data_IF_001973106871
#
_entry.id   IF_001973106871
#
_cell.length_a   1.000
_cell.length_b   1.000
_cell.length_c   1.000
_cell.angle_alpha   90.00
_cell.angle_beta   90.00
_cell.angle_gamma   90.00
#
_symmetry.space_group_name_H-M   'P 1'
#
loop_
_entity.id
_entity.type
_entity.pdbx_description
1 polymer ?
#
# COMPACT_ATOMS: atom_id res chain seq x y z
N UNK A 1 2.08 20.39 -30.37
CA UNK A 1 0.97 19.71 -28.85
C UNK A 1 -0.23 18.87 -28.73
N UNK A 2 -0.29 17.91 -29.12
CA UNK A 2 -1.28 17.00 -28.29
C UNK A 2 -2.31 17.97 -27.51
N UNK A 3 -3.23 18.30 -27.52
CA UNK A 3 -4.73 19.02 -26.42
C UNK A 3 -4.86 18.22 -25.32
N UNK A 4 -4.21 17.93 -24.29
CA UNK A 4 -4.12 17.90 -23.28
C UNK A 4 -5.94 17.75 -22.24
N UNK A 5 -6.09 16.55 -22.06
CA UNK A 5 -7.75 16.63 -21.62
C UNK A 5 -7.69 17.53 -20.49
N UNK A 6 -8.39 18.73 -19.79
CA UNK A 6 -7.87 19.45 -18.87
C UNK A 6 -8.54 18.34 -17.48
N UNK A 7 -7.57 18.72 -16.79
CA UNK A 7 -8.29 18.04 -15.43
C UNK A 7 -9.06 16.29 -15.19
N UNK A 8 -8.26 15.77 -16.31
CA UNK A 8 -8.38 14.43 -15.96
C UNK A 8 -7.39 13.86 -14.97
N UNK A 9 -7.84 13.32 -14.19
CA UNK A 9 -7.81 12.34 -13.35
C UNK A 9 -7.32 10.83 -13.46
N UNK A 10 -6.37 9.90 -13.27
CA UNK A 10 -6.10 8.99 -13.75
C UNK A 10 -7.09 8.30 -12.40
N UNK A 11 -8.25 7.45 -12.81
CA UNK A 11 -8.65 6.18 -11.63
C UNK A 11 -8.12 4.97 -11.77
N UNK A 12 -7.61 4.18 -12.57
CA UNK A 12 -7.07 3.14 -12.74
C UNK A 12 -6.18 3.02 -14.04
N UNK A 13 -4.81 2.55 -13.38
CA UNK A 13 -3.38 2.71 -14.30
C UNK A 13 -3.05 0.59 -14.15
N UNK A 14 -2.87 0.42 -15.52
CA UNK A 14 -2.20 -0.80 -15.65
C UNK A 14 -1.00 -0.68 -16.60
N UNK A 15 0.42 -1.51 -15.83
CA UNK A 15 1.14 -1.64 -16.95
C UNK A 15 0.58 -2.61 -18.17
N UNK A 16 0.85 -2.23 -19.48
CA UNK A 16 0.65 -3.51 -20.64
C UNK A 16 1.39 -2.88 -21.79
N UNK A 17 1.45 -3.64 -22.52
CA UNK A 17 1.84 -3.70 -23.98
C UNK A 17 1.05 -3.55 -24.65
N UNK A 18 1.61 -2.20 -26.08
CA UNK A 18 0.91 -2.03 -27.16
C UNK A 18 1.65 -2.92 -27.98
N UNK A 19 0.55 -3.18 -29.09
CA UNK A 19 0.98 -4.01 -29.87
C UNK A 19 0.57 -3.26 -31.04
N UNK A 20 1.99 -2.75 -31.99
CA UNK A 20 1.37 -2.07 -33.33
C UNK A 20 2.53 -2.12 -34.71
N UNK A 21 2.54 -2.32 -36.14
CA UNK A 21 2.91 -2.43 -36.76
C UNK A 21 4.62 -2.23 -36.77
N UNK A 22 5.12 -1.10 -35.60
CA UNK A 22 6.03 -1.29 -35.89
C UNK A 22 6.93 -1.69 -34.88
N UNK A 23 6.27 -2.76 -33.95
CA UNK A 23 6.63 -3.65 -32.75
C UNK A 23 5.85 -3.44 -31.27
N UNK A 24 6.20 -3.86 -30.54
CA UNK A 24 5.54 -3.80 -29.07
C UNK A 24 6.48 -2.93 -28.01
N UNK A 25 5.18 -2.27 -27.74
CA UNK A 25 6.21 -1.53 -26.28
C UNK A 25 5.20 -1.69 -25.18
N UNK A 26 5.89 -1.17 -24.02
CA UNK A 26 5.06 -0.85 -22.87
C UNK A 26 4.58 0.02 -22.62
N UNK A 27 3.31 0.41 -21.87
CA UNK A 27 2.87 1.69 -21.58
C UNK A 27 2.02 1.40 -20.73
N UNK A 28 1.55 2.66 -20.10
CA UNK A 28 1.03 2.62 -18.55
C UNK A 28 -0.45 2.82 -19.38
N UNK A 29 -1.69 1.81 -19.18
CA UNK A 29 -2.80 2.32 -19.42
C UNK A 29 -3.78 3.18 -18.38
N UNK A 30 -4.39 4.15 -18.74
CA UNK A 30 -4.85 4.57 -17.69
C UNK A 30 -6.18 4.57 -18.17
N UNK A 31 -7.21 4.56 -17.29
CA UNK A 31 -8.44 4.86 -17.31
C UNK A 31 -8.81 6.20 -15.99
N UNK A 32 -9.06 7.32 -16.99
CA UNK A 32 -8.97 8.53 -16.18
C UNK A 32 -10.63 9.31 -16.03
N UNK A 33 -11.03 9.58 -15.12
CA UNK A 33 -12.07 10.55 -15.35
C UNK A 33 -12.76 11.30 -16.45
N UNK A 34 -12.11 11.49 -17.60
CA UNK A 34 -13.06 12.32 -18.34
C UNK A 34 -12.03 11.62 -20.13
N UNK A 35 -11.45 10.49 -20.01
CA UNK A 35 -11.08 10.03 -20.74
C UNK A 35 -9.82 8.70 -21.09
N UNK A 36 -9.36 7.85 -21.68
CA UNK A 36 -8.54 7.00 -21.38
C UNK A 36 -7.50 7.37 -21.82
N UNK A 37 -5.91 7.31 -21.29
CA UNK A 37 -4.81 7.91 -21.41
C UNK A 37 -3.37 6.60 -21.24
N UNK A 38 -2.83 7.09 -22.31
CA UNK A 38 -1.43 6.15 -22.55
C UNK A 38 -0.17 6.50 -22.12
N UNK A 39 0.70 6.39 -21.14
CA UNK A 39 1.95 6.66 -20.86
C UNK A 39 3.48 5.87 -21.46
N UNK A 40 4.14 6.46 -21.34
CA UNK A 40 5.45 6.41 -21.31
C UNK A 40 5.79 5.96 -20.00
N UNK A 41 6.21 4.59 -19.68
CA UNK A 41 6.44 4.00 -18.29
C UNK A 41 7.61 5.01 -17.40
N UNK A 42 8.80 5.20 -18.25
CA UNK A 42 9.86 5.77 -18.02
C UNK A 42 9.60 7.42 -17.88
N UNK A 43 9.27 7.61 -18.63
CA UNK A 43 9.23 9.76 -18.69
C UNK A 43 7.48 9.95 -18.36
N UNK A 44 6.61 9.02 -17.94
CA UNK A 44 4.92 9.42 -17.72
C UNK A 44 4.26 10.29 -18.71
N UNK A 45 5.49 10.54 -19.62
CA UNK A 45 4.54 11.76 -20.88
C UNK A 45 3.69 10.96 -21.73
N UNK A 46 1.92 11.81 -21.71
CA UNK A 46 1.44 11.07 -22.82
C UNK A 46 1.94 10.67 -23.85
N UNK A 47 1.71 9.83 -24.37
CA UNK A 47 1.62 9.22 -25.45
C UNK A 47 0.56 8.49 -26.89
N UNK A 48 -0.71 8.87 -25.89
CA UNK A 48 -1.94 8.83 -26.64
C UNK A 48 -2.76 9.46 -25.57
N UNK A 49 -3.88 10.06 -25.83
CA UNK A 49 -5.13 10.29 -25.32
C UNK A 49 -6.47 10.66 -25.65
N UNK A 50 -7.28 9.86 -25.08
CA UNK A 50 -8.70 9.86 -25.90
C UNK A 50 -9.85 10.32 -24.90
N UNK A 51 -10.54 11.31 -25.06
CA UNK A 51 -11.36 11.71 -24.33
C UNK A 51 -13.01 10.76 -24.65
N UNK A 52 -13.72 10.50 -23.76
CA UNK A 52 -14.61 9.75 -23.80
C UNK A 52 -15.74 9.92 -25.10
N UNK A 53 -16.09 10.70 -25.45
CA UNK A 53 -16.69 11.27 -26.56
C UNK A 53 -16.30 10.65 -27.94
N UNK A 54 -14.82 10.75 -27.74
CA UNK A 54 -14.10 9.92 -29.01
C UNK A 54 -13.76 8.57 -28.75
N UNK A 55 -14.17 7.88 -27.62
CA UNK A 55 -13.58 6.56 -27.26
C UNK A 55 -15.25 5.80 -27.91
N UNK A 56 -15.04 4.97 -28.06
CA UNK A 56 -16.17 4.18 -28.70
C UNK A 56 -16.22 2.21 -27.88
N UNK A 57 -15.22 2.10 -27.27
CA UNK A 57 -15.20 0.97 -26.81
C UNK A 57 -14.15 0.23 -26.63
N UNK A 58 -14.36 -0.53 -25.57
CA UNK A 58 -12.62 -1.03 -25.34
C UNK A 58 -13.48 -3.14 -25.04
N UNK A 59 -13.19 -3.76 -25.68
CA UNK A 59 -13.01 -5.11 -25.46
C UNK A 59 -12.29 -6.42 -25.57
N UNK A 60 -12.37 -7.50 -24.91
CA UNK A 60 -11.38 -8.32 -25.35
C UNK A 60 -11.30 -8.95 -26.38
N UNK A 61 -9.96 -9.65 -27.29
CA UNK A 61 -9.85 -10.06 -28.40
C UNK A 61 -9.77 -11.41 -28.49
N UNK A 62 -11.19 -11.58 -28.83
CA UNK A 62 -11.49 -13.19 -29.11
C UNK A 62 -10.77 -13.91 -29.73
N UNK A 63 -9.96 -13.02 -31.12
CA UNK A 63 -8.94 -13.93 -31.86
C UNK A 63 -7.27 -14.06 -31.63
N UNK A 64 -6.81 -13.68 -30.36
CA UNK A 64 -6.01 -13.83 -30.04
C UNK A 64 -6.05 -15.09 -29.12
N UNK A 65 -4.31 -15.68 -29.41
CA UNK A 65 -4.28 -17.60 -29.01
C UNK A 65 -4.32 -17.03 -27.54
N UNK A 66 -4.19 -16.18 -26.70
CA UNK A 66 -4.12 -15.86 -25.50
C UNK A 66 -5.04 -14.99 -24.69
N UNK A 67 -5.69 -15.17 -23.76
CA UNK A 67 -6.51 -14.12 -22.50
C UNK A 67 -6.09 -13.19 -22.46
N UNK A 68 -5.11 -12.43 -22.99
CA UNK A 68 -4.69 -11.38 -22.38
C UNK A 68 -4.53 -10.27 -23.67
N UNK A 69 -5.19 -10.83 -24.27
CA UNK A 69 -4.84 -9.13 -25.22
C UNK A 69 -6.51 -8.69 -25.00
N UNK A 70 -6.65 -7.22 -25.59
CA UNK A 70 -7.72 -6.56 -25.85
C UNK A 70 -7.20 -5.55 -26.87
N UNK A 71 -8.64 -5.07 -27.27
CA UNK A 71 -8.89 -3.94 -28.38
C UNK A 71 -9.80 -2.64 -27.85
N UNK A 72 -9.21 -1.28 -28.02
CA UNK A 72 -9.94 -0.30 -27.96
C UNK A 72 -10.02 0.11 -29.62
N UNK A 73 -11.63 0.96 -29.40
CA UNK A 73 -11.67 1.51 -30.57
C UNK A 73 -12.07 2.69 -30.36
N UNK A 74 -11.38 3.81 -31.27
CA UNK A 74 -12.13 5.06 -31.17
C UNK A 74 -12.31 5.64 -32.61
N UNK A 75 -13.14 6.46 -32.48
CA UNK A 75 -13.03 7.78 -33.66
C UNK A 75 -12.09 8.69 -33.80
N UNK A 76 -11.77 8.43 -35.16
CA UNK A 76 -10.78 9.07 -35.98
C UNK A 76 -11.60 9.96 -37.20
N UNK A 77 -11.92 11.23 -36.82
CA UNK A 77 -12.28 12.50 -37.18
C UNK A 77 -14.05 12.16 -37.39
N UNK A 78 -14.47 12.80 -38.47
CA UNK A 78 -16.15 12.52 -38.39
C UNK A 78 -16.92 11.22 -38.30
N UNK A 79 -16.58 10.36 -39.30
CA UNK A 79 -17.29 9.15 -39.87
C UNK A 79 -16.26 7.77 -39.81
N UNK A 80 -14.85 7.93 -39.54
CA UNK A 80 -14.16 6.68 -39.19
C UNK A 80 -13.68 6.44 -37.87
N UNK A 81 -13.21 5.04 -38.11
CA UNK A 81 -12.93 4.31 -36.47
C UNK A 81 -11.35 4.06 -36.98
N UNK A 82 -10.98 3.60 -35.29
CA UNK A 82 -9.44 3.61 -35.72
C UNK A 82 -9.60 2.02 -34.06
N UNK A 83 -8.77 1.34 -34.40
CA UNK A 83 -8.43 0.49 -33.27
C UNK A 83 -7.15 0.35 -32.80
N UNK A 84 -6.98 0.08 -32.04
CA UNK A 84 -5.44 -0.46 -31.12
C UNK A 84 -5.57 -1.64 -30.53
N UNK A 85 -4.74 -2.64 -30.58
CA UNK A 85 -4.49 -3.51 -29.89
C UNK A 85 -3.86 -3.23 -28.63
N UNK A 86 -3.77 -4.19 -27.31
CA UNK A 86 -2.80 -3.94 -26.49
C UNK A 86 -3.26 -5.54 -25.54
N UNK A 87 -1.58 -6.14 -25.09
CA UNK A 87 -2.07 -6.80 -24.10
C UNK A 87 -1.79 -6.77 -22.73
N UNK A 88 -1.79 -7.53 -21.72
CA UNK A 88 -2.02 -7.66 -19.72
C UNK A 88 -2.35 -9.03 -19.70
N UNK A 89 -1.61 -9.54 -18.45
CA UNK A 89 -2.01 -10.54 -17.66
C UNK A 89 -2.95 -10.12 -16.64
N UNK A 90 -3.78 -8.88 -16.76
CA UNK A 90 -4.71 -7.72 -15.87
C UNK A 90 -5.95 -7.91 -16.73
N UNK A 91 -5.82 -8.21 -18.05
CA UNK A 91 -6.85 -8.18 -18.99
C UNK A 91 -8.19 -7.93 -18.25
N UNK A 92 -8.35 -9.00 -17.85
CA UNK A 92 -10.49 -9.21 -17.24
C UNK A 92 -10.19 -7.74 -16.13
N UNK A 93 -9.38 -7.66 -15.32
CA UNK A 93 -9.80 -6.52 -14.18
C UNK A 93 -9.52 -5.52 -14.51
N UNK A 94 -8.63 -5.36 -15.85
CA UNK A 94 -8.84 -3.89 -16.70
C UNK A 94 -9.97 -3.66 -17.41
N UNK A 95 -10.46 -4.61 -18.24
CA UNK A 95 -11.95 -4.46 -18.25
C UNK A 95 -13.26 -4.23 -17.27
N UNK A 96 -12.72 -4.50 -16.46
CA UNK A 96 -13.88 -4.67 -15.41
C UNK A 96 -13.80 -2.97 -14.95
N UNK A 97 -12.93 -2.80 -14.58
CA UNK A 97 -12.61 -0.97 -13.84
C UNK A 97 -12.72 0.26 -15.21
N UNK A 98 -12.43 -0.16 -16.79
CA UNK A 98 -12.71 0.31 -17.66
C UNK A 98 -14.16 0.18 -18.19
N UNK A 99 -15.17 -0.41 -17.71
CA UNK A 99 -16.72 -1.26 -18.39
C UNK A 99 -17.66 -0.21 -17.10
N UNK A 100 -16.69 -0.18 -15.87
CA UNK A 100 -17.43 0.05 -14.41
C UNK A 100 -17.15 1.54 -13.71
N UNK A 101 -16.39 2.54 -14.23
CA UNK A 101 -15.87 3.70 -13.87
C UNK A 101 -16.55 4.51 -13.22
N UNK A 102 -18.12 4.55 -13.85
CA UNK A 102 -19.19 5.62 -13.59
C UNK A 102 -20.46 4.49 -13.00
N UNK A 103 -20.42 3.64 -12.01
CA UNK A 103 -21.11 2.67 -11.75
C UNK A 103 -22.63 3.40 -10.80
N UNK A 104 -23.70 3.40 -11.34
CA UNK A 104 -24.98 3.40 -11.32
C UNK A 104 -25.71 2.14 -11.03
N UNK A 105 -26.63 2.43 -10.03
CA UNK A 105 -27.20 1.41 -9.34
C UNK A 105 -26.61 0.57 -8.08
N UNK A 106 -25.51 1.43 -7.40
CA UNK A 106 -25.62 1.03 -5.91
C UNK A 106 -26.03 1.20 -4.51
N UNK A 107 -26.69 0.28 -3.85
CA UNK A 107 -27.14 -0.40 -2.72
C UNK A 107 -26.09 -0.29 -1.69
N UNK A 108 -26.21 0.35 -0.42
CA UNK A 108 -25.78 0.28 0.75
C UNK A 108 -26.39 -0.45 1.22
N UNK A 109 -26.09 -2.24 2.29
CA UNK A 109 -27.10 -2.26 3.73
C UNK A 109 -26.58 -2.67 4.68
N UNK A 110 -27.20 -2.18 5.63
CA UNK A 110 -26.65 -2.12 7.17
C UNK A 110 -27.21 -3.13 8.19
N UNK A 111 -26.52 -4.27 8.66
CA UNK A 111 -27.09 -4.89 9.83
C UNK A 111 -26.16 -5.04 10.92
N UNK A 112 -27.10 -5.58 12.17
CA UNK A 112 -26.73 -5.49 13.46
C UNK A 112 -26.21 -4.92 13.91
N UNK A 113 -25.89 -4.35 15.48
CA UNK A 113 -25.41 -3.54 15.95
C UNK A 113 -24.04 -3.13 15.92
N UNK A 114 -23.20 -3.57 15.25
CA UNK A 114 -21.31 -2.92 14.79
C UNK A 114 -21.97 -2.02 13.42
N UNK A 115 -23.44 -1.63 13.24
CA UNK A 115 -23.13 -0.75 11.79
C UNK A 115 -22.22 -0.82 11.03
N UNK A 116 -21.81 -1.76 10.61
CA UNK A 116 -21.13 -2.35 9.36
C UNK A 116 -22.18 -2.01 8.00
N UNK A 117 -21.43 -1.66 6.40
CA UNK A 117 -21.81 -1.14 5.46
C UNK A 117 -21.70 -2.60 4.37
N UNK A 118 -22.47 -2.88 3.89
CA UNK A 118 -21.76 -3.99 2.75
C UNK A 118 -22.79 -3.33 1.30
N UNK A 119 -21.43 -3.18 0.39
CA UNK A 119 -22.32 -2.42 -0.81
C UNK A 119 -22.46 -3.50 -1.95
N UNK A 120 -23.70 -3.34 -2.72
CA UNK A 120 -23.93 -4.15 -3.28
C UNK A 120 -24.40 -3.29 -4.70
N UNK A 121 -24.36 -3.82 -6.25
CA UNK A 121 -23.81 -3.00 -7.37
C UNK A 121 -25.29 -3.48 -8.44
N UNK A 122 -26.42 -3.58 -8.51
CA UNK A 122 -27.60 -3.82 -9.10
C UNK A 122 -28.29 -3.35 -10.21
N UNK A 123 -28.56 -3.71 -11.37
CA UNK A 123 -29.60 -2.99 -12.41
C UNK A 123 -30.61 -2.71 -12.25
N UNK A 124 -31.21 -3.67 -11.21
CA UNK A 124 -32.97 -3.51 -11.22
C UNK A 124 -32.62 -2.64 -9.30
N UNK A 125 -32.19 -1.67 -8.80
CA UNK A 125 -31.87 -1.34 -7.54
C UNK A 125 -33.55 -1.22 -6.87
N UNK A 126 -33.99 -0.57 -7.37
CA UNK A 126 -35.63 0.01 -6.85
C UNK A 126 -36.64 -1.52 -6.78
N UNK A 127 -36.57 -2.34 -7.96
CA UNK A 127 -37.52 -3.54 -7.73
C UNK A 127 -37.03 -4.32 -6.20
N UNK A 128 -35.58 -4.85 -6.61
CA UNK A 128 -34.99 -5.84 -5.38
C UNK A 128 -35.10 -4.99 -3.81
N UNK A 129 -35.05 -3.53 -3.86
CA UNK A 129 -35.47 -2.78 -2.02
C UNK A 129 -37.28 -2.69 -2.19
N UNK A 130 -37.49 -3.12 -3.06
CA UNK A 130 -39.55 -3.14 -2.30
C UNK A 130 -39.63 -4.70 -2.59
N UNK A 131 -38.96 -5.68 -3.26
CA UNK A 131 -39.20 -6.68 -2.97
C UNK A 131 -38.46 -7.61 -1.38
N UNK A 132 -37.82 -6.86 -1.02
CA UNK A 132 -36.68 -7.02 0.50
C UNK A 132 -37.59 -6.67 1.00
N UNK A 133 -38.11 -5.07 0.80
CA UNK A 133 -39.26 -4.60 2.01
C UNK A 133 -40.66 -5.75 2.34
N UNK A 134 -41.01 -5.68 1.58
CA UNK A 134 -42.32 -6.25 1.32
C UNK A 134 -42.55 -8.08 1.52
N UNK A 135 -41.32 -8.30 0.99
CA UNK A 135 -41.08 -9.83 2.08
C UNK A 135 -40.60 -9.65 3.32
N UNK A 136 -39.95 -9.07 3.81
CA UNK A 136 -39.72 -8.85 4.85
C UNK A 136 -40.42 -8.35 6.09
N UNK A 137 -41.63 -7.93 5.31
CA UNK A 137 -43.27 -7.52 6.59
C UNK A 137 -43.92 -8.83 6.63
N UNK A 138 -44.48 -9.21 5.23
CA UNK A 138 -45.03 -10.38 5.02
C UNK A 138 -44.76 -11.96 5.63
N UNK A 139 -43.69 -12.05 5.26
CA UNK A 139 -43.39 -13.39 5.41
C UNK A 139 -42.53 -13.64 6.80
N UNK A 140 -41.76 -12.35 6.81
CA UNK A 140 -40.43 -12.50 8.33
C UNK A 140 -40.98 -11.65 9.93
N UNK A 141 -42.17 -10.89 9.56
CA UNK A 141 -42.21 -9.94 10.79
C UNK A 141 -40.94 -8.65 10.58
N UNK A 142 -40.23 -8.66 10.09
CA UNK A 142 -39.42 -7.53 9.68
C UNK A 142 -39.51 -6.17 9.27
N UNK A 143 -39.64 -4.96 9.76
CA UNK A 143 -39.57 -3.71 9.52
C UNK A 143 -38.51 -3.66 8.55
N UNK A 144 -37.99 -3.49 7.19
CA UNK A 144 -36.60 -2.82 6.62
C UNK A 144 -36.67 -1.51 6.83
N UNK A 145 -35.83 -0.71 6.62
CA UNK A 145 -35.91 1.00 7.14
C UNK A 145 -34.94 1.05 5.54
N UNK A 146 -35.55 1.46 4.65
CA UNK A 146 -34.83 2.55 3.25
C UNK A 146 -34.35 3.87 3.76
N UNK A 147 -33.48 4.34 3.75
CA UNK A 147 -33.32 5.98 4.31
C UNK A 147 -33.82 6.74 3.31
N UNK A 148 -34.54 7.79 3.09
CA UNK A 148 -35.04 8.97 2.32
C UNK A 148 -33.62 9.21 1.33
N UNK A 149 -32.44 9.33 2.01
CA UNK A 149 -31.56 10.07 1.14
C UNK A 149 -30.31 8.65 1.30
N UNK A 150 -30.15 8.46 0.51
CA UNK A 150 -28.78 7.61 -0.23
C UNK A 150 -27.34 7.93 0.28
N UNK A 151 -26.31 6.84 0.64
CA UNK A 151 -25.47 7.17 1.11
C UNK A 151 -24.44 7.71 -0.18
N UNK A 152 -23.38 8.41 -0.40
CA UNK A 152 -22.56 8.27 -1.04
C UNK A 152 -21.43 7.39 -0.98
N UNK A 153 -20.74 6.75 -2.31
CA UNK A 153 -19.91 5.55 -1.95
C UNK A 153 -19.08 6.08 -0.98
N UNK A 154 -18.13 7.64 -1.06
CA UNK A 154 -17.34 7.91 -0.22
C UNK A 154 -17.77 7.74 1.53
N UNK A 155 -18.95 8.28 1.81
CA UNK A 155 -19.70 7.76 3.35
C UNK A 155 -19.65 5.85 3.17
N UNK A 156 -19.94 5.26 1.90
CA UNK A 156 -19.92 4.42 2.79
C UNK A 156 -18.74 3.92 2.68
N UNK A 157 -17.47 3.99 1.92
CA UNK A 157 -15.94 3.95 2.16
C UNK A 157 -15.80 4.38 3.25
N UNK A 158 -16.15 5.13 4.23
CA UNK A 158 -15.42 6.04 5.31
C UNK A 158 -16.05 5.12 6.51
N UNK A 159 -17.13 4.54 6.36
CA UNK A 159 -17.93 3.85 7.20
C UNK A 159 -17.85 2.17 7.63
N UNK A 160 -17.74 1.77 6.22
CA UNK A 160 -17.85 0.00 5.75
C UNK A 160 -17.46 -0.51 7.25
N UNK A 161 -16.98 -0.21 7.55
CA UNK A 161 -16.10 -1.32 8.82
C UNK A 161 -17.16 -1.00 9.77
N UNK A 162 -17.63 0.14 10.15
CA UNK A 162 -18.88 0.43 11.62
C UNK A 162 -17.99 0.95 12.82
N UNK A 163 -18.88 0.80 13.87
CA UNK A 163 -18.23 2.11 15.15
C UNK A 163 -17.48 1.26 15.78
N UNK A 164 -16.66 0.37 15.69
CA UNK A 164 -15.16 -0.32 15.97
C UNK A 164 -13.99 -0.82 15.16
N UNK A 165 -14.33 0.04 14.39
CA UNK A 165 -13.08 -0.02 13.04
C UNK A 165 -12.01 0.10 13.22
N UNK A 166 -11.56 0.73 14.37
CA UNK A 166 -9.67 0.72 14.56
C UNK A 166 -9.37 -0.86 15.40
N UNK A 167 -10.40 -0.63 16.60
CA UNK A 167 -10.24 -2.21 17.25
C UNK A 167 -9.97 -3.71 16.30
N UNK A 168 -11.00 -3.31 15.16
CA UNK A 168 -11.14 -4.84 14.43
C UNK A 168 -9.74 -4.42 13.24
N UNK A 169 -9.45 -3.41 13.18
CA UNK A 169 -8.42 -3.44 12.31
C UNK A 169 -7.15 -3.88 13.16
N UNK A 170 -6.65 -3.81 14.03
CA UNK A 170 -5.54 -3.08 14.89
C UNK A 170 -5.65 -5.16 15.08
N UNK A 171 -6.53 -5.62 15.31
CA UNK A 171 -6.74 -7.10 15.61
C UNK A 171 -6.44 -7.94 14.14
N UNK A 172 -7.14 -7.29 13.55
CA UNK A 172 -6.65 -8.01 11.90
C UNK A 172 -5.46 -7.72 11.69
N UNK A 173 -4.87 -6.30 11.45
CA UNK A 173 -3.40 -6.51 11.85
C UNK A 173 -2.32 -7.36 12.33
N UNK A 174 -2.60 -7.50 13.62
CA UNK A 174 -1.81 -8.59 14.68
C UNK A 174 -1.94 -9.95 14.11
N UNK A 175 -3.31 -10.30 13.94
CA UNK A 175 -3.52 -11.70 13.44
C UNK A 175 -2.93 -11.90 11.86
N UNK A 176 -2.67 -10.69 10.62
CA UNK A 176 -2.18 -11.10 9.51
C UNK A 176 -0.62 -10.85 9.99
N UNK A 177 0.11 -10.07 10.88
CA UNK A 177 1.40 -10.19 10.91
C UNK A 177 1.95 -10.89 11.96
N UNK A 178 0.98 -12.04 12.53
CA UNK A 178 1.49 -12.92 13.37
C UNK A 178 1.28 -14.49 12.58
N UNK A 179 0.58 -14.29 11.68
CA UNK A 179 0.66 -15.24 10.65
C UNK A 179 1.70 -15.58 9.40
N UNK A 180 2.84 -14.37 9.63
CA UNK A 180 3.88 -14.13 9.12
C UNK A 180 4.15 -13.28 7.67
N UNK A 181 2.87 -12.59 7.70
CA UNK A 181 2.61 -11.79 6.78
C UNK A 181 2.46 -10.46 7.08
N UNK A 182 3.97 -10.27 6.55
CA UNK A 182 5.02 -8.72 6.44
C UNK A 182 4.33 -7.47 5.48
N UNK A 183 3.47 -8.23 4.53
CA UNK A 183 2.88 -7.15 3.70
C UNK A 183 1.70 -5.84 3.96
N UNK A 184 1.60 -6.25 5.14
CA UNK A 184 0.38 -5.30 6.28
C UNK A 184 0.92 -4.04 6.42
N UNK A 185 0.24 -2.99 5.26
CA UNK A 185 0.41 -1.46 6.31
C UNK A 185 -0.67 -1.10 6.81
N UNK A 186 -0.57 0.17 8.19
CA UNK A 186 -1.17 1.16 8.43
C UNK A 186 -1.06 2.19 7.29
N UNK A 187 -2.30 3.25 6.59
CA UNK A 187 -2.13 4.25 6.28
C UNK A 187 -2.89 5.72 7.02
N UNK A 188 -2.56 6.67 6.41
CA UNK A 188 -3.20 7.91 6.70
C UNK A 188 -4.56 7.81 5.43
N UNK A 189 -4.36 8.26 4.62
CA UNK A 189 -5.31 7.93 3.40
C UNK A 189 -5.00 7.09 2.21
N UNK A 190 -6.05 6.24 1.72
CA UNK A 190 -6.19 5.11 0.89
C UNK A 190 -5.15 5.23 -0.14
N UNK A 191 -4.69 4.48 -0.96
CA UNK A 191 -3.67 4.82 -1.75
C UNK A 191 -4.49 4.85 -2.94
N UNK A 192 -3.70 5.74 -4.02
CA UNK A 192 -4.53 6.25 -5.17
C UNK A 192 -4.76 5.07 -6.16
N UNK A 193 -5.73 4.89 -6.49
CA UNK A 193 -5.67 3.75 -7.22
C UNK A 193 -5.11 3.71 -8.65
N UNK A 194 -4.88 4.78 -9.03
CA UNK A 194 -4.55 5.83 -10.36
C UNK A 194 -2.81 5.75 -10.38
N UNK A 195 -2.34 5.59 -9.40
CA UNK A 195 -0.85 5.29 -9.22
C UNK A 195 -0.60 3.72 -9.09
N UNK A 196 -1.21 3.28 -9.15
CA UNK A 196 -0.75 1.71 -8.76
C UNK A 196 -0.87 1.40 -9.99
N UNK A 197 -0.15 0.59 -11.00
CA UNK A 197 0.03 0.06 -12.14
C UNK A 197 -0.32 -1.64 -11.89
N UNK A 198 -1.24 -1.74 -11.64
CA UNK A 198 -2.07 -3.19 -11.66
C UNK A 198 -3.31 -3.51 -10.73
N UNK A 199 -3.61 -4.02 -10.55
CA UNK A 199 -4.47 -4.87 -9.50
C UNK A 199 -3.86 -4.67 -7.58
N UNK A 200 -5.05 -4.18 -7.12
CA UNK A 200 -4.27 -3.80 -5.46
C UNK A 200 -3.87 -5.50 -4.57
N UNK A 201 -4.20 -6.45 -5.40
CA UNK A 201 -4.47 -7.70 -4.87
C UNK A 201 -3.13 -8.93 -5.40
N UNK A 202 -2.74 -8.19 -6.63
CA UNK A 202 -0.88 -9.19 -6.85
C UNK A 202 0.08 -8.33 -7.33
N UNK A 203 1.34 -8.71 -6.88
CA UNK A 203 2.26 -8.25 -7.19
C UNK A 203 2.34 -7.19 -8.61
N UNK A 204 3.02 -6.05 -8.32
CA UNK A 204 3.48 -5.57 -9.53
C UNK A 204 4.66 -6.51 -10.77
N UNK A 205 5.01 -6.11 -11.54
CA UNK A 205 5.56 -6.63 -12.91
C UNK A 205 7.44 -6.09 -12.40
N UNK A 206 8.48 -6.70 -12.43
CA UNK A 206 9.36 -6.04 -11.91
C UNK A 206 9.97 -4.87 -13.01
N UNK A 207 9.49 -4.46 -13.83
CA UNK A 207 10.17 -3.62 -14.64
C UNK A 207 9.12 -2.36 -13.88
N UNK A 208 7.97 -2.49 -13.55
CA UNK A 208 7.48 -1.54 -12.88
C UNK A 208 8.45 -1.29 -11.02
N UNK A 209 8.73 -2.18 -10.54
CA UNK A 209 9.76 -1.82 -9.33
C UNK A 209 10.71 -0.91 -9.91
N UNK A 210 11.65 -0.88 -11.11
CA UNK A 210 12.67 -0.89 -11.35
C UNK A 210 12.27 0.76 -12.02
N UNK A 211 10.95 1.12 -12.86
CA UNK A 211 10.83 2.42 -13.01
C UNK A 211 10.54 3.21 -12.08
N UNK A 212 9.77 2.76 -10.57
CA UNK A 212 9.66 3.32 -9.82
C UNK A 212 10.99 4.07 -8.86
N UNK A 213 11.92 2.93 -8.45
CA UNK A 213 13.11 2.82 -8.29
C UNK A 213 13.81 4.18 -8.93
N UNK A 214 13.62 4.62 -10.09
CA UNK A 214 14.22 5.60 -10.73
C UNK A 214 13.88 6.59 -10.65
N UNK A 215 12.15 6.70 -10.74
CA UNK A 215 11.60 7.75 -10.49
C UNK A 215 12.20 8.45 -9.64
N UNK A 216 12.21 7.35 -8.46
CA UNK A 216 12.87 8.50 -7.02
C UNK A 216 14.15 9.17 -7.26
N UNK A 217 14.99 8.34 -8.10
CA UNK A 217 16.56 9.37 -8.27
C UNK A 217 15.97 10.04 -9.14
N UNK A 218 16.22 10.22 -10.24
CA UNK A 218 15.23 11.10 -11.56
C UNK A 218 13.95 11.27 -11.78
N UNK A 219 13.78 11.93 -11.13
CA UNK A 219 12.12 12.53 -10.99
C UNK A 219 11.66 12.79 -12.47
N UNK A 220 10.81 12.72 -13.08
CA UNK A 220 10.16 12.46 -14.66
C UNK A 220 9.70 14.06 -14.05
N UNK A 221 9.83 14.64 -15.68
CA UNK A 221 9.74 16.33 -15.96
C UNK A 221 7.85 16.16 -15.75
N UNK A 222 7.67 17.29 -14.54
CA UNK A 222 5.97 17.53 -14.19
C UNK A 222 5.72 16.82 -13.26
N UNK A 223 6.67 16.05 -12.81
CA UNK A 223 6.12 15.19 -11.45
C UNK A 223 6.49 15.89 -10.46
N UNK A 224 5.96 16.16 -9.13
CA UNK A 224 6.89 16.40 -8.07
C UNK A 224 7.23 14.86 -6.79
N UNK A 225 8.60 15.47 -6.35
CA UNK A 225 9.06 13.88 -5.61
C UNK A 225 8.53 13.64 -4.51
N UNK A 226 7.24 14.44 -3.87
CA UNK A 226 6.16 13.89 -3.13
C UNK A 226 5.26 12.60 -3.94
N UNK A 227 4.95 13.09 -5.59
CA UNK A 227 4.11 12.56 -5.95
C UNK A 227 5.26 10.97 -6.05
N UNK A 228 6.42 11.56 -6.61
CA UNK A 228 7.14 10.18 -7.24
C UNK A 228 7.30 8.80 -5.57
N UNK A 229 7.29 9.48 -4.38
CA UNK A 229 7.44 8.73 -3.44
C UNK A 229 5.75 8.21 -3.55
N UNK A 230 4.11 8.96 -3.76
CA UNK A 230 3.25 7.85 -3.20
C UNK A 230 3.18 7.24 -4.26
N UNK A 231 3.74 7.32 -5.65
CA UNK A 231 3.82 6.04 -6.46
C UNK A 231 4.67 5.17 -6.58
N UNK A 232 5.68 5.15 -6.02
CA UNK A 232 7.00 4.18 -5.42
C UNK A 232 5.82 3.47 -4.16
N UNK A 233 5.31 4.02 -3.31
CA UNK A 233 4.41 3.17 -2.46
C UNK A 233 3.35 2.61 -2.64
N UNK A 234 2.64 3.00 -4.00
CA UNK A 234 1.35 2.50 -4.73
C UNK A 234 1.99 1.05 -5.10
N UNK A 235 3.16 0.91 -5.62
CA UNK A 235 3.60 0.27 -6.20
C UNK A 235 4.49 -1.15 -6.11
N UNK A 236 5.00 -1.01 -4.98
CA UNK A 236 6.02 -1.92 -4.05
C UNK A 236 5.61 -2.02 -3.09
N UNK A 237 5.40 -3.24 -2.66
CA UNK A 237 4.65 -3.95 -1.84
C UNK A 237 5.85 -3.34 -0.21
N UNK A 238 4.42 -3.40 0.96
CA UNK A 238 5.16 -2.89 2.22
C UNK A 238 6.47 -3.82 2.23
N UNK A 239 6.30 -5.46 2.27
CA UNK A 239 7.22 -6.17 2.58
C UNK A 239 8.95 -6.10 1.94
N UNK A 240 8.53 -5.09 0.84
CA UNK A 240 9.70 -4.63 0.47
C UNK A 240 9.57 -4.94 -1.72
N UNK A 241 10.65 -4.59 -2.29
CA UNK A 241 11.02 -5.49 -3.51
C UNK A 241 11.23 -6.73 -3.47
N UNK A 242 10.24 -7.17 -4.25
CA UNK A 242 9.37 -8.50 -4.17
C UNK A 242 10.95 -9.30 -5.43
N UNK A 243 11.62 -8.44 -6.33
CA UNK A 243 12.01 -8.41 -7.55
C UNK A 243 13.83 -8.67 -7.43
N UNK A 244 13.70 -7.78 -5.72
CA UNK A 244 15.47 -7.58 -5.37
C UNK A 244 16.42 -9.02 -5.32
N UNK A 245 15.80 -9.94 -5.24
CA UNK A 245 16.79 -11.19 -5.28
C UNK A 245 17.04 -12.25 -6.93
N UNK A 246 16.77 -11.87 -7.56
CA UNK A 246 16.44 -12.46 -8.74
C UNK A 246 17.24 -12.59 -9.13
N UNK A 247 18.51 -14.08 -9.09
CA UNK A 247 19.65 -14.37 -9.43
C UNK A 247 20.79 -14.08 -9.27
N UNK A 248 21.60 -14.75 -8.38
CA UNK A 248 23.19 -14.52 -8.28
C UNK A 248 23.74 -14.75 -10.24
N UNK A 249 24.30 -13.14 -10.28
CA UNK A 249 24.57 -12.60 -11.60
C UNK A 249 24.71 -11.30 -11.81
N UNK A 250 25.30 -10.93 -12.76
CA UNK A 250 25.65 -9.09 -13.30
C UNK A 250 24.38 -8.54 -13.70
N UNK A 251 23.35 -9.29 -13.32
CA UNK A 251 22.21 -8.05 -13.30
C UNK A 251 21.83 -7.76 -11.63
N UNK A 252 21.83 -8.66 -10.67
CA UNK A 252 21.70 -8.27 -9.70
C UNK A 252 22.29 -7.10 -9.15
N UNK A 253 23.49 -6.70 -9.55
CA UNK A 253 24.15 -5.29 -8.97
C UNK A 253 23.59 -3.93 -9.38
N UNK A 254 22.78 -4.31 -10.50
CA UNK A 254 22.59 -2.90 -11.38
C UNK A 254 21.16 -2.80 -9.99
N UNK A 255 20.31 -4.00 -9.56
CA UNK A 255 19.33 -3.41 -8.35
C UNK A 255 19.26 -2.90 -7.19
N UNK A 256 20.80 -3.30 -6.30
CA UNK A 256 21.30 -2.86 -5.55
C UNK A 256 21.82 -1.23 -5.44
N UNK A 257 22.35 -0.89 -6.36
CA UNK A 257 22.54 0.31 -6.90
C UNK A 257 21.22 1.22 -7.19
N UNK A 258 20.18 0.60 -7.97
CA UNK A 258 19.07 1.73 -8.11
C UNK A 258 18.33 1.62 -6.54
N UNK A 259 18.47 0.50 -5.56
CA UNK A 259 17.87 0.76 -4.49
C UNK A 259 18.38 1.76 -3.24
N UNK A 260 20.06 1.78 -3.53
CA UNK A 260 20.67 3.02 -2.96
C UNK A 260 20.30 4.35 -3.58
N UNK A 261 20.73 4.50 -4.38
CA UNK A 261 20.16 6.06 -5.24
C UNK A 261 18.95 5.93 -4.91
N UNK A 262 17.75 5.66 -5.06
CA UNK A 262 16.65 5.85 -4.20
C UNK A 262 16.82 6.19 -2.61
N UNK A 263 17.29 5.19 -2.04
CA UNK A 263 17.44 6.00 -0.80
C UNK A 263 18.04 7.18 -0.69
N UNK A 264 19.29 7.37 -1.20
CA UNK A 264 19.89 8.82 -1.54
C UNK A 264 19.17 9.75 -1.54
N UNK A 265 18.44 9.79 -2.38
CA UNK A 265 16.91 10.65 -3.42
C UNK A 265 16.11 11.08 -1.89
N UNK A 266 15.70 9.60 -1.04
CA UNK A 266 14.58 10.43 -0.27
C UNK A 266 15.20 11.23 0.96
N UNK A 267 16.58 10.85 1.29
CA UNK A 267 17.34 11.38 2.11
C UNK A 267 17.78 12.96 1.92
N UNK A 268 18.11 13.66 0.47
CA UNK A 268 18.32 14.16 0.05
C UNK A 268 17.14 15.46 -0.49
N UNK A 269 16.13 14.57 -0.57
CA UNK A 269 15.11 15.22 -1.47
C UNK A 269 13.65 15.23 -0.82
N UNK A 270 13.83 15.26 0.91
CA UNK A 270 12.87 15.03 1.93
C UNK A 270 12.18 16.42 2.61
N UNK A 271 12.64 17.14 2.01
CA UNK A 271 12.43 18.69 2.34
C UNK A 271 12.48 18.90 3.90
N UNK A 272 11.97 19.96 4.28
CA UNK A 272 11.94 20.24 5.87
C UNK A 272 10.78 19.06 6.48
N UNK A 273 11.10 18.35 7.25
CA UNK A 273 10.28 17.64 8.08
C UNK A 273 9.90 18.49 9.13
N UNK A 274 9.69 20.06 9.47
CA UNK A 274 9.05 20.83 10.40
C UNK A 274 7.25 21.70 9.45
N UNK A 275 7.67 21.93 8.32
CA UNK A 275 6.71 22.33 7.39
C UNK A 275 6.13 21.55 6.17
N UNK A 276 6.86 20.29 6.24
CA UNK A 276 6.25 18.91 5.21
C UNK A 276 4.61 18.47 5.63
N UNK A 277 4.08 18.58 4.71
CA UNK A 277 2.37 17.93 5.37
C UNK A 277 2.99 16.44 6.05
N UNK A 278 1.95 16.04 6.74
CA UNK A 278 1.89 14.87 7.41
C UNK A 278 1.99 13.64 6.16
N UNK A 279 1.03 13.91 5.44
CA UNK A 279 0.67 12.92 4.53
C UNK A 279 2.49 12.54 3.75
N UNK A 280 2.86 13.69 3.29
CA UNK A 280 4.12 13.55 2.67
C UNK A 280 4.92 12.92 3.34
N UNK A 281 4.93 13.37 4.95
CA UNK A 281 5.94 12.85 5.73
C UNK A 281 5.88 11.24 6.29
N UNK A 282 4.55 10.70 6.48
CA UNK A 282 4.04 9.42 6.26
C UNK A 282 4.83 9.17 4.97
N UNK A 283 4.67 9.26 4.33
CA UNK A 283 4.56 8.70 2.64
C UNK A 283 6.00 8.32 2.31
N UNK A 284 7.08 9.37 3.09
CA UNK A 284 8.27 9.15 3.06
C UNK A 284 8.97 8.12 3.80
N UNK A 285 8.49 8.05 5.46
CA UNK A 285 8.97 6.62 6.36
C UNK A 285 8.35 5.19 5.45
N UNK A 286 7.18 5.49 4.52
CA UNK A 286 6.97 4.25 4.20
C UNK A 286 7.53 4.38 2.88
N UNK A 287 8.35 4.66 2.02
CA UNK A 287 9.07 4.46 1.10
C UNK A 287 10.68 3.89 1.65
N UNK A 288 11.05 4.64 2.93
CA UNK A 288 12.11 3.81 3.99
C UNK A 288 11.58 2.80 4.07
N UNK A 289 10.81 2.26 4.90
CA UNK A 289 10.41 1.17 5.20
C UNK A 289 10.97 -0.11 4.41
N UNK A 290 9.88 0.19 3.00
CA UNK A 290 9.82 -0.37 1.55
C UNK A 290 11.02 -0.49 1.20
N UNK A 291 12.16 -0.14 1.02
CA UNK A 291 13.56 0.13 1.01
C UNK A 291 14.38 -0.74 1.97
N UNK A 292 14.16 -0.21 3.17
CA UNK A 292 15.03 -1.25 3.97
C UNK A 292 14.76 -2.35 4.31
N UNK A 293 13.34 -2.76 3.83
CA UNK A 293 13.59 -4.41 3.98
C UNK A 293 13.54 -5.34 2.94
N UNK A 294 14.69 -4.77 1.99
CA UNK A 294 15.37 -5.38 1.16
C UNK A 294 16.80 -5.23 1.52
N UNK A 295 17.51 -6.59 1.15
CA UNK A 295 18.67 -6.60 1.41
C UNK A 295 19.52 -5.77 1.51
N UNK A 296 20.01 -5.34 0.53
CA UNK A 296 20.35 -4.19 -0.57
C UNK A 296 20.60 -2.59 0.43
N UNK A 297 18.79 -2.32 1.14
CA UNK A 297 18.66 -1.10 1.19
C UNK A 297 18.93 -1.22 3.30
N UNK A 298 18.97 -2.56 3.37
CA UNK A 298 18.84 -3.05 5.08
C UNK A 298 20.56 -2.20 5.48
N UNK A 299 21.62 -2.80 4.60
CA UNK A 299 22.95 -2.74 4.23
C UNK A 299 23.31 -0.90 4.40
N UNK A 300 22.53 -0.17 2.58
CA UNK A 300 22.61 0.77 2.63
C UNK A 300 22.13 1.81 4.15
N UNK A 301 21.32 1.21 5.30
CA UNK A 301 21.58 2.30 6.53
C UNK A 301 23.08 2.90 6.83
N UNK A 302 23.70 1.57 7.18
CA UNK A 302 24.99 2.20 7.65
C UNK A 302 26.21 2.38 6.41
N UNK A 303 26.15 2.39 5.31
CA UNK A 303 27.17 2.41 3.80
C UNK A 303 26.98 3.68 3.52
N UNK A 304 25.57 4.13 3.53
CA UNK A 304 25.50 5.70 2.87
C UNK A 304 25.60 6.74 3.45
N UNK A 305 26.57 7.46 2.86
CA UNK A 305 26.94 8.40 3.61
C UNK A 305 25.54 9.83 4.53
N UNK A 306 25.66 10.12 5.36
CA UNK A 306 24.77 10.71 6.21
C UNK A 306 23.19 9.95 6.35
N UNK A 307 23.18 9.04 6.19
CA UNK A 307 21.80 8.13 5.74
C UNK A 307 21.50 7.90 7.35
N UNK A 308 22.30 7.56 8.14
CA UNK A 308 22.36 7.20 10.16
C UNK A 308 21.81 8.87 10.43
N UNK A 309 22.19 9.80 10.35
CA UNK A 309 21.81 11.31 10.63
C UNK A 309 20.78 11.19 10.06
N UNK A 310 20.75 11.38 9.05
CA UNK A 310 19.04 12.41 8.03
C UNK A 310 17.64 11.60 8.63
N UNK A 311 18.45 10.01 9.03
CA UNK A 311 16.97 8.92 9.53
C UNK A 311 16.73 9.28 10.82
N UNK A 312 17.98 9.49 11.63
CA UNK A 312 17.72 10.00 13.03
C UNK A 312 16.99 11.28 13.29
N UNK A 313 17.63 12.20 12.55
CA UNK A 313 17.12 13.46 12.77
C UNK A 313 15.03 13.80 11.91
N UNK A 314 14.83 12.87 11.07
CA UNK A 314 13.84 13.10 10.55
C UNK A 314 12.61 12.30 11.57
N UNK A 315 13.22 11.58 12.17
CA UNK A 315 12.10 10.52 13.58
C UNK A 315 12.25 11.44 14.61
N UNK A 316 13.38 12.13 14.91
CA UNK A 316 13.62 12.99 15.96
C UNK A 316 11.77 14.18 15.40
N UNK A 317 12.15 14.52 14.40
CA UNK A 317 11.30 15.98 13.82
C UNK A 317 9.66 15.05 13.91
N UNK A 318 9.47 14.17 13.40
CA UNK A 318 8.19 13.68 12.89
C UNK A 318 7.74 13.21 14.60
N UNK A 319 8.15 12.83 15.75
CA UNK A 319 7.78 12.48 17.10
C UNK A 319 7.27 13.67 17.51
N UNK A 320 8.20 14.89 17.30
CA UNK A 320 7.55 16.33 17.84
C UNK A 320 6.20 17.01 17.03
N UNK A 321 5.61 15.62 16.37
CA UNK A 321 4.68 16.44 15.83
C UNK A 321 3.41 16.28 16.15
N UNK A 322 3.23 15.24 16.90
CA UNK A 322 2.77 14.70 18.44
C UNK A 322 1.13 14.15 17.08
N UNK A 323 1.19 13.51 16.38
CA UNK A 323 0.76 12.78 15.19
C UNK A 323 0.78 11.29 14.93
N UNK A 324 0.12 10.52 15.40
CA UNK A 324 -0.16 9.23 15.44
C UNK A 324 0.53 8.48 14.47
N UNK A 325 -0.39 8.78 13.06
CA UNK A 325 0.03 8.33 11.87
C UNK A 325 1.24 8.24 11.66
N UNK A 326 2.06 9.34 11.75
CA UNK A 326 3.54 9.64 11.75
C UNK A 326 4.08 8.74 12.39
N UNK A 327 3.55 9.08 13.91
CA UNK A 327 4.59 8.68 14.84
C UNK A 327 4.90 6.90 14.53
N UNK A 328 3.50 6.19 14.01
CA UNK A 328 3.37 4.81 13.78
C UNK A 328 4.15 4.28 12.55
N UNK A 329 4.19 5.49 11.61
CA UNK A 329 5.14 5.07 10.38
C UNK A 329 6.62 5.30 10.79
N UNK A 330 6.83 5.99 11.80
CA UNK A 330 8.29 6.50 12.03
C UNK A 330 8.67 5.15 12.50
N UNK A 331 7.86 4.78 13.62
CA UNK A 331 8.37 3.45 14.61
C UNK A 331 8.38 2.49 13.65
N UNK A 332 7.77 1.88 12.61
CA UNK A 332 7.62 0.50 12.07
C UNK A 332 9.15 0.54 11.36
N UNK A 333 8.95 2.07 11.24
CA UNK A 333 10.45 1.90 9.72
C UNK A 333 11.34 1.66 10.65
N UNK A 334 11.95 2.28 11.72
CA UNK A 334 12.70 1.88 12.48
C UNK A 334 12.59 0.51 13.15
N UNK A 335 11.65 -0.18 13.70
CA UNK A 335 11.58 -1.93 13.51
C UNK A 335 11.85 -2.72 12.36
N UNK A 336 12.05 -2.13 11.08
CA UNK A 336 11.99 -3.00 9.55
C UNK A 336 14.06 -2.64 10.13
N UNK A 337 14.42 -1.58 10.64
CA UNK A 337 15.71 -1.10 10.78
C UNK A 337 16.35 -2.18 12.02
N UNK A 338 15.57 -2.63 12.68
CA UNK A 338 16.32 -3.12 13.71
C UNK A 338 16.00 -4.49 13.32
N UNK A 339 15.43 -4.95 12.77
CA UNK A 339 14.81 -6.75 12.67
C UNK A 339 14.43 -6.80 11.19
N UNK A 340 15.59 -7.17 10.47
CA UNK A 340 16.08 -7.57 9.18
C UNK A 340 14.62 -8.05 8.25
N UNK A 341 13.94 -7.92 7.23
CA UNK A 341 12.76 -8.49 7.00
C UNK A 341 12.80 -9.45 5.46
N UNK A 342 13.96 -9.65 5.07
CA UNK A 342 14.81 -10.63 4.19
C UNK A 342 15.10 -11.65 4.72
N UNK A 343 15.53 -13.13 4.15
CA UNK A 343 15.87 -14.19 4.96
C UNK A 343 17.20 -14.41 4.46
N UNK A 344 18.21 -14.90 5.13
CA UNK A 344 19.27 -15.25 5.07
C UNK A 344 20.31 -13.99 5.44
N UNK A 345 19.75 -12.86 6.49
CA UNK A 345 20.46 -12.04 6.66
C UNK A 345 21.66 -11.97 7.48
N UNK A 346 22.54 -10.99 7.44
CA UNK A 346 23.92 -10.88 7.77
C UNK A 346 23.87 -10.47 9.39
N UNK A 347 23.92 -11.85 10.27
CA UNK A 347 23.91 -11.17 11.91
C UNK A 347 24.35 -9.59 12.38
N UNK A 348 26.07 -9.59 11.68
CA UNK A 348 27.03 -8.69 12.01
C UNK A 348 26.18 -7.44 11.54
N UNK A 349 25.25 -7.24 10.08
CA UNK A 349 24.99 -6.29 10.13
C UNK A 349 23.41 -5.61 10.77
N UNK A 350 22.94 -6.28 10.97
CA UNK A 350 21.73 -6.63 11.88
C UNK A 350 22.53 -5.96 13.44
N UNK A 351 23.66 -6.14 13.77
CA UNK A 351 23.74 -5.52 15.48
C UNK A 351 24.61 -4.59 15.14
N UNK A 352 25.16 -4.54 13.98
CA UNK A 352 25.80 -2.55 13.12
C UNK A 352 24.61 -1.69 13.05
N UNK A 353 23.30 -1.91 12.55
CA UNK A 353 22.21 -1.32 12.35
C UNK A 353 21.68 -0.89 14.11
N UNK A 354 21.44 -2.39 15.01
CA UNK A 354 20.94 -1.77 15.84
C UNK A 354 21.95 -0.48 16.82
N UNK A 355 23.45 -1.42 16.93
CA UNK A 355 24.02 -0.39 17.82
C UNK A 355 23.78 0.96 17.03
N UNK A 356 24.52 0.96 15.58
CA UNK A 356 24.17 2.21 15.20
C UNK A 356 22.65 3.53 15.43
N UNK A 357 21.30 2.69 15.48
CA UNK A 357 20.60 3.49 15.59
C UNK A 357 20.45 3.75 17.52
N UNK A 358 20.87 2.68 18.01
CA UNK A 358 20.62 3.15 19.47
C UNK A 358 22.18 4.06 19.71
N UNK A 359 22.49 4.31 19.28
CA UNK A 359 24.23 4.96 19.73
C UNK A 359 24.05 6.21 20.24
N UNK A 360 22.69 6.94 19.50
CA UNK A 360 22.58 8.41 20.64
C UNK A 360 21.60 8.09 21.84
N UNK A 361 22.62 8.58 22.69
CA UNK A 361 22.04 8.81 24.22
C UNK A 361 20.65 9.39 24.05
N UNK A 362 20.26 10.96 23.38
CA UNK A 362 19.08 12.34 23.80
C UNK A 362 18.06 11.67 22.64
N UNK A 363 18.66 10.65 21.66
CA UNK A 363 17.25 9.95 20.74
C UNK A 363 16.95 8.71 21.21
N UNK A 364 17.73 7.51 22.51
CA UNK A 364 16.95 6.74 23.14
C UNK A 364 16.23 7.80 24.26
N UNK A 365 16.39 8.73 24.80
CA UNK A 365 15.22 9.45 25.67
C UNK A 365 14.84 10.27 25.05
N UNK A 366 14.93 10.45 23.75
CA UNK A 366 13.13 10.94 23.28
C UNK A 366 12.14 9.97 22.93
N UNK A 367 12.52 8.53 22.39
CA UNK A 367 12.11 7.37 22.02
C UNK A 367 11.43 7.02 23.79
N UNK A 368 12.30 7.10 24.83
CA UNK A 368 11.52 6.61 25.98
C UNK A 368 10.52 7.44 26.41
N UNK A 369 10.73 8.95 25.99
CA UNK A 369 9.88 10.09 26.37
C UNK A 369 8.18 9.42 26.08
N UNK A 370 8.54 9.27 24.66
CA UNK A 370 7.46 8.78 24.08
C UNK A 370 6.93 7.84 24.42
N UNK A 371 7.77 6.84 24.47
CA UNK A 371 6.99 5.67 25.32
C UNK A 371 6.02 6.05 26.37
N UNK A 372 6.90 6.59 26.87
CA UNK A 372 6.00 6.72 28.84
C UNK A 372 4.52 7.98 28.48
N UNK A 373 4.94 8.49 27.73
CA UNK A 373 3.17 9.22 27.18
C UNK A 373 2.68 8.60 26.84
N UNK A 374 2.68 7.32 25.88
CA UNK A 374 1.39 6.57 25.02
C UNK A 374 1.37 4.74 25.78
N UNK A 375 2.27 4.74 27.18
CA UNK A 375 1.71 3.42 28.04
C UNK A 375 0.38 3.89 28.53
N UNK A 376 -0.67 3.30 28.54
CA UNK A 376 -1.27 3.24 29.87
C UNK A 376 -1.41 1.98 30.33
N UNK A 377 -0.39 2.11 31.76
CA UNK A 377 0.50 1.27 32.56
C UNK A 377 1.08 1.12 33.52
N UNK A 378 0.76 0.72 34.70
CA UNK A 378 1.43 0.77 35.88
C UNK A 378 3.04 1.13 35.73
N UNK A 379 3.42 2.52 36.49
CA UNK A 379 4.72 2.43 36.41
C UNK A 379 5.73 1.57 35.88
N UNK A 380 5.72 0.36 37.21
CA UNK A 380 6.42 -0.75 36.93
C UNK A 380 6.30 -1.47 35.61
N UNK A 381 5.14 -1.37 34.85
CA UNK A 381 5.18 -2.22 33.66
C UNK A 381 6.07 -1.29 32.47
N UNK A 382 6.09 -0.53 32.67
CA UNK A 382 6.39 0.40 31.84
C UNK A 382 7.98 0.32 31.71
N UNK A 383 8.25 0.63 33.15
CA UNK A 383 9.62 0.42 33.57
C UNK A 383 10.48 -0.72 33.51
N UNK A 384 9.94 -2.11 33.45
CA UNK A 384 10.31 -2.98 33.09
C UNK A 384 10.09 -3.26 31.43
N UNK A 385 9.39 -2.84 30.51
CA UNK A 385 9.26 -2.65 28.70
C UNK A 385 10.21 -2.28 28.71
N UNK A 386 10.74 -1.05 29.33
CA UNK A 386 12.00 -0.04 29.12
C UNK A 386 13.14 -0.74 28.47
N UNK A 387 13.36 -1.94 29.77
CA UNK A 387 14.70 -2.23 30.34
C UNK A 387 14.95 -3.43 29.29
N UNK A 388 13.85 -3.89 29.10
CA UNK A 388 13.14 -5.89 28.13
C UNK A 388 14.16 -4.55 26.50
N UNK A 389 13.50 -3.38 26.40
CA UNK A 389 13.75 -2.73 25.00
C UNK A 389 14.82 -2.32 25.05
N UNK A 390 15.37 -1.68 26.06
CA UNK A 390 17.01 -1.28 26.32
C UNK A 390 18.51 -2.72 25.44
N UNK A 391 17.71 -3.91 26.26
CA UNK A 391 18.45 -4.87 26.44
C UNK A 391 18.17 -5.58 25.45
N UNK A 392 17.97 -5.56 24.06
CA UNK A 392 17.55 -6.66 23.54
C UNK A 392 17.07 -5.82 22.33
N UNK A 393 17.00 -4.35 22.13
CA UNK A 393 17.06 -3.20 20.73
C UNK A 393 15.38 -3.52 20.43
N UNK A 394 14.80 -3.90 21.33
CA UNK A 394 13.23 -4.24 21.05
C UNK A 394 12.04 -2.91 21.56
N UNK A 395 13.10 -2.12 21.69
CA UNK A 395 12.24 -0.63 22.11
C UNK A 395 11.51 -0.03 21.01
N UNK A 396 11.56 0.11 19.40
CA UNK A 396 10.48 0.39 19.00
C UNK A 396 9.41 -0.80 18.84
N UNK A 397 9.58 -1.59 18.39
CA UNK A 397 8.50 -3.22 18.40
C UNK A 397 7.20 -2.77 19.64
N UNK A 398 8.44 -3.08 21.32
CA UNK A 398 7.78 -2.83 22.22
C UNK A 398 6.77 -1.09 22.29
N UNK A 399 7.12 -0.25 21.61
CA UNK A 399 6.37 1.20 21.53
C UNK A 399 5.38 0.98 20.70
N UNK A 400 5.56 0.64 19.27
CA UNK A 400 4.51 0.01 18.67
C UNK A 400 3.51 -0.82 18.86
N UNK A 401 3.54 -1.79 19.71
CA UNK A 401 2.40 -2.99 20.59
C UNK A 401 2.21 -1.97 21.71
N UNK A 402 2.48 -1.38 22.67
CA UNK A 402 2.04 -0.13 23.90
C UNK A 402 0.75 1.05 22.87
N UNK A 403 1.34 1.91 21.78
CA UNK A 403 1.18 2.79 21.50
C UNK A 403 -0.64 2.41 20.91
N UNK A 404 -0.58 1.54 19.72
CA UNK A 404 -1.29 0.79 18.86
C UNK A 404 -2.53 -0.32 19.27
N UNK A 405 -2.25 -1.19 20.77
CA UNK A 405 -2.58 -2.55 20.95
C UNK A 405 -3.81 -1.68 22.30
N UNK A 406 -3.97 -1.02 22.80
CA UNK A 406 -4.49 -0.67 23.46
C UNK A 406 -6.26 -1.00 23.41
N UNK A 407 -6.58 -1.89 24.63
CA UNK A 407 -8.38 -2.11 24.48
C UNK A 407 -8.42 -1.95 26.00
N UNK A 408 -9.90 -1.21 26.23
CA UNK A 408 -10.44 -0.87 27.56
C UNK A 408 -10.97 -2.26 27.97
N UNK A 409 -11.38 -3.39 27.37
CA UNK A 409 -12.21 -4.40 27.45
C UNK A 409 -11.66 -5.61 28.37
N UNK A 410 -11.74 -5.46 29.40
CA UNK A 410 -11.14 -6.72 30.32
C UNK A 410 -11.40 -8.30 29.42
N UNK A 411 -12.33 -8.62 29.03
CA UNK A 411 -12.69 -9.62 28.42
C UNK A 411 -12.05 -10.18 27.12
N UNK A 412 -11.48 -8.92 26.98
CA UNK A 412 -10.23 -9.67 25.47
C UNK A 412 -8.60 -9.77 26.70
N UNK A 413 -8.57 -9.84 27.54
CA UNK A 413 -7.26 -10.32 28.78
C UNK A 413 -7.54 -11.93 28.52
N UNK A 414 -8.36 -12.55 28.33
CA UNK A 414 -8.43 -14.22 28.23
C UNK A 414 -7.77 -14.60 27.13
N UNK A 415 -7.53 -13.78 26.29
CA UNK A 415 -6.57 -14.36 24.75
C UNK A 415 -5.29 -13.45 25.27
N UNK A 416 -4.72 -12.86 26.06
CA UNK A 416 -3.37 -12.53 26.74
C UNK A 416 -2.42 -13.46 27.22
N UNK A 417 -2.73 -14.35 27.51
CA UNK A 417 -2.33 -16.08 28.17
C UNK A 417 -1.30 -16.16 27.13
N UNK A 418 -0.21 -15.71 26.70
CA UNK A 418 1.08 -16.28 25.65
C UNK A 418 1.93 -14.97 25.71
N UNK A 419 2.71 -14.97 27.04
CA UNK A 419 3.91 -14.30 26.41
C UNK A 419 4.99 -15.05 27.95
N UNK A 420 5.04 -16.71 27.45
CA UNK A 420 6.31 -17.10 28.63
C UNK A 420 6.32 -18.69 27.59
N UNK A 421 7.11 -18.78 26.35
CA UNK A 421 7.85 -19.73 25.96
C UNK A 421 8.04 -19.74 24.25
N UNK A 422 8.59 -18.45 23.87
CA UNK A 422 9.11 -18.88 22.06
C UNK A 422 10.29 -18.77 21.81
N UNK A 423 11.30 -18.91 22.54
CA UNK A 423 12.79 -18.62 22.84
C UNK A 423 12.38 -20.21 23.41
N UNK A 424 13.13 -21.49 22.82
CA UNK A 424 13.04 -23.12 23.41
C UNK A 424 11.63 -23.52 22.55
N UNK A 425 12.03 -24.23 21.19
CA UNK A 425 12.07 -25.04 20.58
C UNK A 425 12.33 -25.34 19.20
N UNK A 426 13.88 -25.18 19.15
CA UNK A 426 13.86 -26.22 18.13
C UNK A 426 14.45 -27.35 18.41
N UNK A 427 13.43 -28.72 17.62
CA UNK A 427 13.98 -29.83 17.39
C UNK A 427 12.82 -30.63 16.13
N UNK A 428 13.10 -30.90 15.38
CA UNK A 428 13.08 -32.02 14.62
C UNK A 428 11.38 -32.43 13.62
N UNK A 429 11.65 -32.30 12.38
CA UNK A 429 11.23 -32.75 11.33
C UNK A 429 9.81 -33.15 11.02
N UNK A 430 9.94 -33.96 9.58
CA UNK A 430 9.78 -33.11 7.93
C UNK A 430 7.97 -32.78 7.67
N UNK A 431 7.66 -31.93 6.69
CA UNK A 431 7.06 -32.32 5.77
C UNK A 431 5.73 -30.99 4.99
N UNK A 432 4.98 -30.54 4.19
CA UNK A 432 5.93 -29.93 2.95
C UNK A 432 4.82 -28.58 2.98
N UNK A 433 4.89 -27.44 2.22
CA UNK A 433 4.64 -26.32 2.64
C UNK A 433 3.24 -26.31 2.22
N UNK A 434 2.35 -25.99 3.25
CA UNK A 434 0.98 -24.96 3.05
C UNK A 434 0.73 -24.22 1.58
N UNK A 435 -0.29 -24.87 0.83
CA UNK A 435 -0.74 -23.78 -0.25
C UNK A 435 -1.92 -22.74 -0.51
N UNK A 436 -1.78 -21.88 0.05
CA UNK A 436 -3.28 -20.71 0.45
C UNK A 436 -3.67 -20.36 -1.32
N UNK A 437 -4.41 -21.60 -1.78
CA UNK A 437 -5.11 -20.98 -2.82
C UNK A 437 -6.50 -20.88 -2.09
N UNK A 438 -6.74 -19.99 -2.77
CA UNK A 438 -8.39 -19.27 -2.46
C UNK A 438 -8.86 -19.57 -1.03
N UNK A 439 -8.69 -17.96 -0.34
CA UNK A 439 -9.70 -17.69 0.42
C UNK A 439 -10.18 -16.03 0.01
N UNK A 440 -11.01 -15.81 -0.98
CA UNK A 440 -11.83 -14.69 -1.23
C UNK A 440 -13.11 -14.66 -0.07
N UNK A 441 -12.65 -12.96 0.08
CA UNK A 441 -14.18 -12.06 0.65
C UNK A 441 -14.28 -11.13 0.14
#
# INVERSE_FOLDING_TARGET
>A
MMATLKDNKDVACYFITKHSWKGKYKRIFSVGTHGITTYNPGSFEITNQWAYNEFIGIAPNIKAANNQEFIITMKKGAKKTETMKFSTDHRADLLTEALVSDFPGGIAIIYGGFNRLHLFALEQRDELCKAIADAGTNYVGVLIRIRKEPITFDQFQANRLGKYRDSLIASVLDGVRASGNRDVCVKMYKTPRGYRLGPFTVPVDEEVEATHLKSLHAVPAGMTFNEAVSRFNANISYSGLLHAVTAEGLFAQNKEKLINLALQALIEREGDQERVSNECLEAQFHALRRLVASKAGYQGFTEIPKMREKVGLKVVKALKRKNDAITHSAIDMLCALMQPMHDNYDLRQEQLNKTSLMSSRKFLETLLEMFNENVEGDAEIAAKMQDLALSEGALPKHLHTAMFTQSTDSRMLTNRSGPKSTHFLCLTSPNPPFNPKSVTY
#
